data_IF_646823311431
#
_entry.id   IF_646823311431
#
_cell.length_a   1.000
_cell.length_b   1.000
_cell.length_c   1.000
_cell.angle_alpha   90.00
_cell.angle_beta   90.00
_cell.angle_gamma   90.00
#
_symmetry.space_group_name_H-M   'P 1'
#
loop_
_entity.id
_entity.type
_entity.pdbx_description
1 polymer ?
#
# COMPACT_ATOMS: atom_id res chain seq x y z
N UNK A 1 38.92 -12.06 -5.82
CA UNK A 1 38.52 -12.35 -4.58
C UNK A 1 37.36 -13.21 -5.70
N UNK A 2 37.05 -14.53 -5.19
CA UNK A 2 36.11 -15.23 -5.73
C UNK A 2 34.85 -14.73 -5.37
N UNK A 3 33.97 -14.44 -6.29
CA UNK A 3 32.36 -14.46 -6.22
C UNK A 3 31.62 -15.32 -5.16
N UNK A 4 31.09 -14.96 -4.16
CA UNK A 4 30.49 -15.80 -3.00
C UNK A 4 29.43 -16.39 -3.80
N UNK A 5 29.22 -17.68 -3.14
CA UNK A 5 28.33 -19.02 -3.71
C UNK A 5 26.69 -18.35 -3.84
N UNK A 6 26.41 -17.30 -3.23
CA UNK A 6 24.89 -16.79 -2.93
C UNK A 6 25.00 -15.82 -4.29
N UNK A 7 26.14 -15.21 -4.40
CA UNK A 7 26.58 -14.06 -5.91
C UNK A 7 26.65 -15.14 -7.32
N UNK A 8 27.17 -16.44 -6.93
CA UNK A 8 27.13 -17.16 -8.42
C UNK A 8 25.84 -17.45 -8.83
N UNK A 9 24.76 -17.94 -7.62
CA UNK A 9 23.33 -18.64 -7.48
C UNK A 9 22.70 -17.38 -7.92
N UNK A 10 22.99 -16.33 -7.93
CA UNK A 10 22.19 -14.97 -8.64
C UNK A 10 22.30 -14.84 -10.44
N UNK A 11 23.60 -15.40 -10.56
CA UNK A 11 23.74 -14.85 -12.01
C UNK A 11 23.73 -16.11 -12.40
N UNK A 12 23.66 -17.31 -12.19
CA UNK A 12 23.01 -18.83 -12.94
C UNK A 12 21.51 -18.29 -13.43
N UNK A 13 20.78 -17.73 -11.78
CA UNK A 13 19.26 -17.13 -11.78
C UNK A 13 19.21 -16.30 -13.12
N UNK A 14 19.81 -15.08 -13.07
CA UNK A 14 19.80 -13.95 -14.09
C UNK A 14 20.13 -14.80 -15.20
N UNK A 15 20.68 -15.69 -15.54
CA UNK A 15 20.61 -16.52 -16.74
C UNK A 15 19.80 -17.00 -17.45
N UNK A 16 18.31 -17.36 -16.26
CA UNK A 16 17.36 -18.26 -16.63
C UNK A 16 17.61 -19.64 -16.27
N UNK A 17 18.51 -19.84 -15.73
CA UNK A 17 18.89 -21.52 -15.48
C UNK A 17 17.96 -22.13 -14.62
N UNK A 18 17.37 -23.01 -14.76
CA UNK A 18 16.04 -23.74 -13.64
C UNK A 18 16.74 -23.64 -12.26
N UNK A 19 16.25 -23.45 -10.99
CA UNK A 19 16.62 -23.70 -9.60
C UNK A 19 17.09 -25.04 -9.31
N UNK A 20 16.67 -26.35 -10.32
CA UNK A 20 17.47 -27.67 -10.01
C UNK A 20 18.99 -28.33 -10.50
N UNK A 21 19.08 -26.64 -11.52
CA UNK A 21 20.40 -27.01 -12.22
C UNK A 21 21.19 -26.11 -11.31
N UNK A 22 20.86 -25.02 -10.60
CA UNK A 22 21.37 -24.04 -10.39
C UNK A 22 22.18 -24.67 -8.12
N UNK A 23 20.90 -25.51 -8.11
CA UNK A 23 21.48 -26.49 -6.84
C UNK A 23 22.72 -27.58 -7.18
N UNK A 24 22.17 -28.03 -7.97
CA UNK A 24 23.18 -29.37 -8.46
C UNK A 24 24.46 -28.81 -8.72
N UNK A 25 24.57 -27.67 -9.83
CA UNK A 25 26.36 -27.33 -10.05
C UNK A 25 26.77 -26.39 -9.10
N UNK A 26 25.68 -25.92 -8.03
CA UNK A 26 26.48 -25.06 -7.01
C UNK A 26 26.69 -25.88 -5.75
N UNK A 27 25.90 -27.30 -5.73
CA UNK A 27 26.35 -28.39 -4.17
C UNK A 27 25.19 -28.06 -3.16
N UNK A 28 23.98 -26.92 -3.78
CA UNK A 28 22.77 -27.08 -2.34
C UNK A 28 22.02 -27.73 -2.10
N UNK A 29 21.88 -28.22 -0.88
CA UNK A 29 21.31 -29.21 -0.24
C UNK A 29 19.62 -29.34 -0.58
N UNK A 30 19.32 -28.88 -0.93
CA UNK A 30 17.93 -28.59 -1.67
C UNK A 30 17.58 -27.22 -2.32
N UNK A 31 16.78 -27.29 -3.50
CA UNK A 31 16.01 -26.28 -4.18
C UNK A 31 15.64 -24.69 -3.48
N UNK A 32 14.88 -24.86 -2.15
CA UNK A 32 15.07 -23.81 -1.03
C UNK A 32 16.28 -23.20 -0.96
N UNK A 33 17.12 -24.18 -0.18
CA UNK A 33 18.43 -23.83 -0.15
C UNK A 33 19.65 -22.47 -1.08
N UNK A 34 18.92 -22.67 -2.42
CA UNK A 34 19.42 -22.13 -4.02
C UNK A 34 18.72 -21.02 -3.86
N UNK A 35 17.24 -21.24 -3.49
CA UNK A 35 16.62 -20.15 -3.50
C UNK A 35 16.94 -19.21 -2.53
N UNK A 36 17.10 -19.15 -1.26
CA UNK A 36 17.69 -18.35 -0.03
C UNK A 36 18.24 -17.94 -0.53
N UNK A 37 19.64 -18.64 -1.25
CA UNK A 37 21.08 -17.84 -1.62
C UNK A 37 20.68 -16.72 -2.97
N UNK A 38 19.74 -17.28 -3.60
CA UNK A 38 19.46 -15.94 -4.76
C UNK A 38 18.47 -15.06 -3.56
N UNK A 39 17.69 -15.11 -2.84
CA UNK A 39 16.86 -13.80 -2.04
C UNK A 39 18.28 -13.07 -1.68
N UNK A 40 19.22 -13.95 -0.72
CA UNK A 40 20.31 -13.15 0.23
C UNK A 40 21.01 -12.17 -0.54
N UNK A 41 21.58 -12.80 -2.34
CA UNK A 41 21.95 -11.84 -3.20
C UNK A 41 21.54 -10.79 -3.43
N UNK A 42 20.40 -11.21 -3.95
CA UNK A 42 19.40 -10.17 -3.82
C UNK A 42 19.06 -8.61 -3.12
N UNK A 43 18.88 -9.06 -2.09
CA UNK A 43 18.94 -8.40 -0.83
C UNK A 43 19.83 -7.47 -0.36
N UNK A 44 21.35 -7.93 -0.13
CA UNK A 44 22.57 -7.13 -0.64
C UNK A 44 22.57 -6.59 -1.63
N UNK A 45 22.19 -6.81 -3.04
CA UNK A 45 22.41 -5.96 -3.99
C UNK A 45 21.27 -4.28 -4.06
N UNK A 46 20.60 -5.09 -3.28
CA UNK A 46 19.43 -3.71 -2.35
C UNK A 46 19.27 -3.11 -1.53
N UNK A 47 21.07 -3.65 -0.57
CA UNK A 47 21.33 -2.73 0.24
C UNK A 47 22.15 -1.37 0.06
N UNK A 48 21.50 -0.30 0.84
CA UNK A 48 21.88 0.85 0.48
C UNK A 48 20.93 1.65 -1.02
N UNK A 49 20.32 0.63 -1.03
CA UNK A 49 19.20 1.23 -2.60
C UNK A 49 17.71 1.73 -1.94
N UNK A 50 17.86 1.85 -0.59
CA UNK A 50 16.51 2.67 0.02
C UNK A 50 15.71 3.33 -0.75
N UNK A 51 14.56 4.66 -1.04
CA UNK A 51 14.18 5.09 -1.68
C UNK A 51 14.90 6.49 -1.82
N UNK A 52 15.46 7.01 0.38
CA UNK A 52 15.53 8.36 0.26
C UNK A 52 17.06 8.07 0.06
N UNK A 53 17.74 7.44 -0.34
CA UNK A 53 19.16 7.00 -0.93
C UNK A 53 19.16 7.24 -1.90
N UNK A 54 18.39 6.45 -2.56
CA UNK A 54 18.00 6.84 -4.22
C UNK A 54 17.63 7.92 -4.60
N UNK A 55 17.07 8.71 -4.26
CA UNK A 55 16.70 9.68 -4.22
C UNK A 55 18.09 11.10 -4.16
N UNK A 56 18.61 10.86 -2.55
CA UNK A 56 19.97 11.24 -2.83
C UNK A 56 20.72 11.39 -3.96
N UNK A 57 21.11 9.99 -4.39
CA UNK A 57 21.91 9.69 -5.63
C UNK A 57 21.35 10.61 -6.76
N UNK A 58 19.83 10.63 -7.19
CA UNK A 58 19.48 11.33 -8.45
C UNK A 58 19.19 12.65 -8.10
N UNK A 59 19.34 13.04 -6.99
CA UNK A 59 19.47 14.77 -6.85
C UNK A 59 20.83 15.09 -7.15
N UNK A 60 22.00 14.25 -6.53
CA UNK A 60 23.20 14.43 -7.20
C UNK A 60 23.20 14.20 -8.07
N UNK A 61 23.26 13.39 -9.13
CA UNK A 61 22.68 13.08 -10.21
C UNK A 61 22.06 14.45 -11.57
N UNK A 62 20.96 14.89 -10.81
CA UNK A 62 20.37 16.05 -11.81
C UNK A 62 21.68 17.43 -11.64
N UNK A 63 22.39 17.59 -10.20
CA UNK A 63 22.91 18.77 -10.19
C UNK A 63 24.62 18.50 -10.96
N UNK A 64 24.52 16.86 -10.77
CA UNK A 64 25.64 16.85 -12.10
C UNK A 64 25.73 17.48 -13.41
N UNK A 65 24.40 16.87 -13.95
CA UNK A 65 23.89 17.29 -15.37
C UNK A 65 23.84 18.76 -15.60
N UNK A 66 23.23 19.27 -14.32
CA UNK A 66 22.83 20.63 -14.40
C UNK A 66 24.22 21.57 -14.57
N UNK A 67 25.20 21.08 -13.56
CA UNK A 67 26.52 21.39 -14.14
C UNK A 67 26.85 21.83 -14.85
N UNK A 68 26.72 20.77 -15.85
CA UNK A 68 27.36 20.80 -17.32
C UNK A 68 26.69 21.82 -18.36
N UNK A 69 24.84 21.32 -18.17
CA UNK A 69 24.28 22.41 -18.84
C UNK A 69 24.40 23.61 -18.87
N UNK A 70 24.33 24.44 -17.40
CA UNK A 70 24.06 25.87 -16.89
C UNK A 70 24.74 26.57 -17.71
N UNK A 71 26.60 26.46 -17.77
CA UNK A 71 27.28 27.06 -18.56
C UNK A 71 26.85 27.07 -20.30
N UNK A 72 26.30 26.16 -21.23
CA UNK A 72 25.65 26.60 -21.96
C UNK A 72 24.29 27.73 -22.38
N UNK A 73 23.66 27.11 -21.46
CA UNK A 73 22.57 27.69 -20.91
C UNK A 73 22.56 29.24 -20.75
N UNK A 74 23.37 29.76 -20.17
CA UNK A 74 24.08 31.28 -19.98
C UNK A 74 24.67 31.92 -21.39
N UNK A 75 25.14 30.88 -21.87
CA UNK A 75 25.71 31.59 -22.99
C UNK A 75 24.33 31.36 -24.25
N UNK A 76 23.41 31.59 -24.20
CA UNK A 76 22.25 31.77 -25.05
C UNK A 76 21.52 30.48 -25.84
N UNK A 77 22.37 29.27 -25.19
CA UNK A 77 21.86 28.06 -25.69
C UNK A 77 20.31 28.01 -25.22
N UNK A 78 19.33 27.94 -26.36
CA UNK A 78 17.85 27.75 -26.26
C UNK A 78 17.78 26.12 -25.73
N UNK A 79 18.22 25.20 -26.25
CA UNK A 79 17.94 23.71 -25.91
C UNK A 79 18.68 23.21 -24.78
N UNK A 80 19.60 23.79 -24.19
CA UNK A 80 20.30 24.03 -23.04
C UNK A 80 20.08 24.85 -22.16
N UNK A 81 18.67 25.84 -22.19
CA UNK A 81 17.61 26.62 -21.52
C UNK A 81 16.26 25.78 -20.86
N UNK A 82 16.19 24.68 -22.07
CA UNK A 82 14.90 24.06 -21.97
C UNK A 82 15.38 23.01 -21.28
N UNK A 83 16.57 22.72 -21.28
CA UNK A 83 17.03 21.14 -20.31
C UNK A 83 17.54 21.60 -19.05
N UNK A 84 17.91 23.11 -18.78
CA UNK A 84 17.80 23.51 -17.39
C UNK A 84 16.76 23.53 -16.66
N UNK A 85 15.67 23.77 -17.32
CA UNK A 85 14.22 23.92 -16.53
C UNK A 85 13.62 23.04 -16.46
N UNK A 86 13.99 21.79 -17.24
CA UNK A 86 13.57 20.43 -16.81
C UNK A 86 13.92 19.68 -15.66
N UNK A 87 15.06 20.07 -15.74
CA UNK A 87 16.21 19.36 -14.22
C UNK A 87 16.01 20.03 -13.29
N UNK A 88 15.32 21.45 -13.20
CA UNK A 88 15.16 22.10 -12.08
C UNK A 88 13.88 21.96 -11.26
N UNK A 89 12.63 21.46 -12.53
CA UNK A 89 11.39 21.35 -12.20
C UNK A 89 11.34 19.64 -11.61
N UNK A 90 12.46 19.17 -12.00
CA UNK A 90 12.74 17.45 -11.49
C UNK A 90 13.31 17.48 -10.14
N UNK A 91 14.44 18.12 -9.87
CA UNK A 91 14.76 18.28 -8.60
C UNK A 91 13.87 18.77 -7.32
N UNK A 92 13.48 20.28 -7.87
CA UNK A 92 12.27 20.64 -7.07
C UNK A 92 11.11 19.69 -6.29
N UNK A 93 10.87 18.71 -7.57
CA UNK A 93 9.64 17.66 -7.18
C UNK A 93 10.32 16.67 -6.17
N UNK A 94 11.39 16.43 -6.19
CA UNK A 94 12.59 15.33 -5.35
C UNK A 94 12.10 16.11 -4.11
N UNK A 95 12.54 17.28 -3.95
CA UNK A 95 12.84 17.96 -2.55
C UNK A 95 11.09 18.13 -1.89
N UNK A 96 10.06 18.55 -3.07
CA UNK A 96 8.79 18.96 -2.46
C UNK A 96 8.15 16.99 -1.57
N UNK A 97 8.42 16.70 -1.75
CA UNK A 97 8.02 15.41 -1.13
C UNK A 97 7.09 15.73 0.10
N UNK A 98 5.73 15.22 0.05
CA UNK A 98 5.00 15.52 1.41
C UNK A 98 5.83 13.76 2.25
N UNK A 99 5.70 14.72 3.45
CA UNK A 99 6.39 13.61 4.47
C UNK A 99 6.09 11.87 4.69
N UNK A 100 7.23 11.47 5.09
CA UNK A 100 7.28 10.24 5.98
C UNK A 100 6.09 9.76 6.89
N UNK A 101 4.85 9.78 6.39
CA UNK A 101 3.76 9.22 7.16
C UNK A 101 3.76 8.28 6.58
N UNK A 102 3.49 7.30 7.25
CA UNK A 102 2.64 5.40 7.03
C UNK A 102 1.76 5.89 6.15
N UNK A 103 1.54 5.60 5.30
CA UNK A 103 0.99 4.84 4.02
C UNK A 103 -0.20 4.33 4.76
N UNK A 104 -1.49 5.08 3.86
CA UNK A 104 -3.09 4.99 4.22
C UNK A 104 -3.44 3.23 4.16
N UNK A 105 -2.37 2.38 3.46
CA UNK A 105 -2.54 1.20 3.86
C UNK A 105 -2.01 0.58 5.42
N UNK A 106 -1.26 1.08 5.56
CA UNK A 106 -0.19 0.28 7.06
C UNK A 106 -2.15 1.25 7.94
N UNK A 107 -2.00 2.66 8.02
CA UNK A 107 -3.03 3.00 9.02
C UNK A 107 -4.34 2.17 8.54
N UNK A 108 -4.73 1.83 7.26
CA UNK A 108 -5.59 1.03 7.17
C UNK A 108 -5.90 -0.57 7.59
N UNK A 109 -4.88 -1.19 8.05
CA UNK A 109 -4.54 -2.27 8.73
C UNK A 109 -4.73 -2.43 10.13
N UNK A 110 -3.95 -1.14 10.75
CA UNK A 110 -4.27 -0.43 11.96
C UNK A 110 -5.53 -0.54 12.21
N UNK A 111 -6.44 -0.01 11.72
CA UNK A 111 -8.14 0.45 11.61
C UNK A 111 -8.34 -1.42 11.80
N UNK A 112 -8.22 -1.80 11.23
CA UNK A 112 -8.97 -3.29 10.59
C UNK A 112 -8.27 -4.53 11.96
N UNK A 113 -7.05 -4.01 12.70
CA UNK A 113 -6.66 -4.70 13.86
C UNK A 113 -7.62 -4.38 15.53
N UNK A 114 -8.45 -3.16 15.45
CA UNK A 114 -8.90 -2.37 16.17
C UNK A 114 -10.76 -2.67 16.16
N UNK A 115 -10.51 -3.44 15.02
CA UNK A 115 -12.28 -3.84 14.37
C UNK A 115 -12.54 -5.63 15.00
N UNK A 116 -13.72 -6.04 15.14
CA UNK A 116 -14.06 -7.57 15.56
C UNK A 116 -14.06 -7.91 13.93
N UNK A 117 -13.41 -7.99 13.08
CA UNK A 117 -13.32 -8.60 11.79
C UNK A 117 -13.76 -9.89 11.34
N UNK A 118 -14.88 -10.40 10.60
CA UNK A 118 -14.75 -11.69 10.51
C UNK A 118 -15.24 -12.43 9.29
N UNK A 119 -14.84 -13.77 8.84
CA UNK A 119 -14.42 -14.20 7.72
C UNK A 119 -16.04 -13.15 6.42
N UNK A 120 -16.88 -13.35 7.39
CA UNK A 120 -18.07 -13.09 6.05
C UNK A 120 -17.63 -11.10 5.78
N UNK A 121 -16.27 -10.76 6.42
CA UNK A 121 -16.22 -8.93 6.19
C UNK A 121 -14.81 -8.91 5.03
N UNK A 122 -14.65 -10.48 4.33
CA UNK A 122 -13.32 -10.59 3.28
C UNK A 122 -13.54 -9.80 2.37
N UNK A 123 -14.86 -9.86 1.14
CA UNK A 123 -14.51 -9.33 0.22
C UNK A 123 -14.27 -7.85 0.54
N UNK A 124 -14.76 -6.94 1.64
CA UNK A 124 -15.22 -5.63 2.13
C UNK A 124 -13.41 -4.99 2.70
N UNK A 125 -12.86 -5.76 3.18
CA UNK A 125 -11.76 -6.13 3.68
C UNK A 125 -10.64 -5.90 2.63
N UNK A 126 -10.88 -6.85 1.45
CA UNK A 126 -9.97 -7.16 0.04
C UNK A 126 -10.70 -5.22 -0.36
N UNK A 127 -11.71 -5.06 -0.61
CA UNK A 127 -11.87 -3.75 -1.65
C UNK A 127 -10.98 -2.92 -0.83
N UNK A 128 -11.09 -2.28 0.73
CA UNK A 128 -10.48 -1.48 1.03
C UNK A 128 -8.60 -1.41 1.10
N UNK A 129 -8.71 -2.59 0.86
CA UNK A 129 -6.91 -3.02 0.78
C UNK A 129 -6.59 -2.66 -0.60
N UNK A 130 -7.34 -3.04 -1.76
CA UNK A 130 -7.02 -2.13 -3.26
C UNK A 130 -6.90 -1.30 -3.12
N UNK A 131 -7.87 -0.42 -2.47
CA UNK A 131 -8.37 1.07 -2.69
C UNK A 131 -6.79 1.55 -1.68
N UNK A 132 -6.50 1.05 -0.60
CA UNK A 132 -5.25 2.05 0.25
C UNK A 132 -4.11 1.86 -0.68
N UNK A 133 -3.84 0.43 -1.04
CA UNK A 133 -2.26 0.03 -1.76
C UNK A 133 -2.60 1.29 -3.20
N UNK A 134 -3.55 1.04 -3.91
CA UNK A 134 -3.81 2.11 -5.09
C UNK A 134 -3.60 3.48 -4.94
N UNK A 135 -4.14 4.22 -3.73
CA UNK A 135 -3.49 5.43 -3.03
C UNK A 135 -2.14 5.46 -3.14
N UNK A 136 -1.87 4.56 -1.85
CA UNK A 136 0.01 4.64 -1.81
C UNK A 136 0.82 4.28 -3.35
N UNK A 137 0.19 3.62 -3.90
CA UNK A 137 1.16 3.68 -4.98
C UNK A 137 1.13 4.46 -6.06
N UNK A 138 0.19 5.08 -6.30
CA UNK A 138 0.02 6.76 -6.62
C UNK A 138 0.58 7.94 -6.32
N UNK A 139 0.56 7.97 -4.72
CA UNK A 139 0.98 8.78 -4.07
C UNK A 139 2.98 8.94 -4.10
N UNK A 140 3.59 7.41 -4.17
CA UNK A 140 5.00 7.51 -4.40
C UNK A 140 5.23 7.29 -5.75
N UNK A 141 4.61 7.22 -6.71
CA UNK A 141 5.32 7.12 -8.12
C UNK A 141 4.53 7.65 -9.06
N UNK A 142 3.14 8.35 -9.21
CA UNK A 142 2.43 9.09 -9.89
C UNK A 142 2.80 10.52 -10.42
N UNK A 143 2.60 11.31 -10.96
CA UNK A 143 2.66 12.40 -11.72
C UNK A 143 1.74 12.83 -11.91
N UNK A 144 1.02 14.48 -11.32
CA UNK A 144 0.08 15.28 -11.86
C UNK A 144 -1.15 14.84 -11.91
N UNK A 145 -1.93 14.65 -12.88
CA UNK A 145 -2.83 13.70 -13.24
C UNK A 145 -3.17 12.56 -12.40
N UNK A 146 -2.23 11.39 -12.37
CA UNK A 146 -2.33 10.47 -11.74
C UNK A 146 -2.30 10.31 -10.28
N UNK A 147 -1.97 11.37 -9.51
CA UNK A 147 -1.89 11.39 -8.23
C UNK A 147 -3.67 12.20 -7.96
N UNK A 148 -3.87 13.14 -8.79
CA UNK A 148 -5.42 13.37 -8.41
C UNK A 148 -6.57 12.72 -8.86
N UNK A 149 -6.14 11.74 -9.58
CA UNK A 149 -6.54 10.49 -10.19
C UNK A 149 -7.04 9.32 -8.39
N UNK A 150 -6.06 9.39 -8.04
CA UNK A 150 -5.62 8.42 -7.10
C UNK A 150 -6.48 9.07 -5.80
N UNK A 151 -6.71 10.18 -5.47
CA UNK A 151 -6.73 11.13 -4.56
C UNK A 151 -8.78 10.92 -4.76
N UNK A 152 -9.29 11.02 -6.05
CA UNK A 152 -10.42 10.64 -6.07
C UNK A 152 -11.36 9.27 -5.38
N UNK A 153 -9.67 8.47 -5.07
CA UNK A 153 -10.41 6.77 -4.70
C UNK A 153 -10.60 7.05 -3.39
N UNK A 154 -10.22 8.11 -2.10
CA UNK A 154 -10.68 8.59 -1.03
C UNK A 154 -12.28 8.48 -0.60
N UNK A 155 -12.59 8.96 -1.20
CA UNK A 155 -14.48 8.84 -0.71
C UNK A 155 -14.66 7.28 -0.91
N UNK A 156 -14.43 6.34 -1.37
CA UNK A 156 -14.42 5.08 -1.99
C UNK A 156 -13.97 4.10 -0.63
N UNK A 157 -12.64 4.64 -0.28
CA UNK A 157 -12.33 4.34 0.95
C UNK A 157 -12.93 4.57 2.24
N UNK A 158 -13.61 5.79 2.48
CA UNK A 158 -14.40 6.32 3.79
C UNK A 158 -15.65 5.30 3.55
N UNK A 159 -16.12 5.22 2.27
CA UNK A 159 -17.41 4.50 2.34
C UNK A 159 -16.61 2.63 2.88
N UNK A 160 -15.77 1.86 2.28
CA UNK A 160 -15.61 0.38 3.06
C UNK A 160 -15.25 0.59 4.67
N UNK A 161 -14.38 1.76 4.98
CA UNK A 161 -14.74 2.39 6.63
C UNK A 161 -15.24 2.42 7.09
N UNK A 162 -16.84 3.40 6.21
CA UNK A 162 -18.00 3.29 7.25
C UNK A 162 -18.67 2.19 7.59
N UNK A 163 -18.86 0.86 6.31
CA UNK A 163 -19.36 -0.13 6.11
C UNK A 163 -18.91 -1.29 7.18
N UNK A 164 -18.12 -0.98 7.43
CA UNK A 164 -16.68 -1.61 8.42
C UNK A 164 -16.93 -1.10 10.09
N UNK A 165 -18.09 -0.43 10.18
CA UNK A 165 -18.08 0.07 11.59
C UNK A 165 -16.47 1.20 12.18
N UNK A 166 -15.69 0.88 10.85
CA UNK A 166 -14.63 2.18 11.11
C UNK A 166 -14.57 3.23 11.56
N UNK A 167 -15.90 4.34 11.35
CA UNK A 167 -15.95 5.72 11.90
C UNK A 167 -17.20 5.91 12.98
N UNK A 168 -16.68 7.21 13.47
CA UNK A 168 -17.24 7.73 14.57
C UNK A 168 -19.01 7.40 14.30
N UNK A 169 -19.82 7.88 13.47
CA UNK A 169 -20.63 7.77 13.04
C UNK A 169 -21.30 6.32 12.29
N UNK A 170 -20.48 5.68 11.58
CA UNK A 170 -21.27 3.74 11.72
C UNK A 170 -20.70 3.51 13.19
N UNK A 171 -20.17 3.76 13.94
CA UNK A 171 -20.00 3.15 15.60
C UNK A 171 -21.29 3.46 16.14
N UNK A 172 -21.81 4.62 16.28
CA UNK A 172 -22.99 5.36 16.65
C UNK A 172 -24.16 4.84 16.28
N UNK A 173 -24.44 4.35 14.84
CA UNK A 173 -25.55 3.74 14.15
C UNK A 173 -25.56 2.48 14.43
N UNK A 174 -24.25 1.62 14.80
CA UNK A 174 -24.41 0.17 15.40
C UNK A 174 -25.11 -0.03 16.84
N UNK A 175 -24.84 0.95 17.15
CA UNK A 175 -24.97 1.31 18.84
C UNK A 175 -26.31 1.51 19.14
N UNK A 176 -27.23 2.44 18.23
CA UNK A 176 -28.46 2.79 17.71
C UNK A 176 -29.01 1.72 17.63
N UNK A 177 -28.43 0.78 16.82
CA UNK A 177 -29.42 -0.27 16.23
C UNK A 177 -29.31 -1.58 17.56
N UNK A 178 -28.11 -1.66 18.05
CA UNK A 178 -28.15 -2.54 19.20
C UNK A 178 -29.06 -2.54 20.25
N UNK A 179 -29.34 -1.10 20.58
CA UNK A 179 -30.20 -0.77 21.82
C UNK A 179 -31.03 -0.92 21.19
N UNK A 180 -31.89 -0.62 19.82
CA UNK A 180 -33.42 -0.61 19.76
C UNK A 180 -33.90 -2.34 19.45
N UNK A 181 -33.12 -2.63 19.25
CA UNK A 181 -33.04 -4.63 19.09
C UNK A 181 -33.13 -4.98 20.51
N UNK A 182 -32.29 -4.54 21.24
CA UNK A 182 -32.91 -4.95 22.82
C UNK A 182 -34.05 -4.54 23.21
N UNK A 183 -34.55 -3.29 23.09
CA UNK A 183 -35.52 -3.03 23.78
C UNK A 183 -36.73 -3.74 22.63
N UNK A 184 -36.68 -4.01 21.62
CA UNK A 184 -37.25 -4.92 20.84
C UNK A 184 -37.73 -6.43 21.53
N UNK A 185 -36.56 -7.19 22.00
CA UNK A 185 -36.21 -8.35 22.52
C UNK A 185 -37.06 -8.62 24.20
N UNK A 186 -36.68 -7.29 24.94
CA UNK A 186 -37.19 -7.08 26.27
C UNK A 186 -38.60 -6.91 26.09
N UNK A 187 -39.31 -6.94 25.05
CA UNK A 187 -40.82 -6.89 25.25
C UNK A 187 -41.19 -8.14 25.71
N UNK A 188 -41.92 -8.55 26.49
CA UNK A 188 -42.88 -9.82 27.15
C UNK A 188 -43.17 -10.59 25.95
N UNK A 189 -43.51 -11.88 25.34
CA UNK A 189 -43.65 -12.06 24.28
C UNK A 189 -45.40 -12.05 24.62
N UNK A 190 -46.36 -11.31 23.84
CA UNK A 190 -47.99 -11.56 23.96
C UNK A 190 -48.43 -12.15 23.60
N UNK A 191 -48.25 -13.75 24.11
CA UNK A 191 -49.06 -14.60 23.92
C UNK A 191 -50.28 -14.13 23.06
N UNK A 192 -50.26 -13.77 22.06
CA UNK A 192 -51.63 -13.74 20.76
C UNK A 192 -52.71 -14.55 21.05
N UNK A 193 -52.45 -15.23 21.71
CA UNK A 193 -54.05 -16.45 21.75
C UNK A 193 -54.34 -16.48 22.96
N UNK A 194 -53.75 -15.73 24.40
CA UNK A 194 -54.32 -15.50 25.24
C UNK A 194 -54.83 -14.04 25.34
N UNK A 195 -53.98 -12.84 24.61
CA UNK A 195 -54.65 -11.70 24.33
C UNK A 195 -55.81 -12.31 23.87
N UNK A 196 -55.79 -12.53 22.73
CA UNK A 196 -57.72 -12.96 21.63
C UNK A 196 -58.60 -13.42 21.89
N UNK A 197 -57.91 -14.65 23.39
CA UNK A 197 -58.70 -15.66 23.81
C UNK A 197 -59.85 -14.44 25.33
N UNK A 198 -58.72 -13.42 25.44
CA UNK A 198 -59.76 -12.34 26.65
C UNK A 198 -60.30 -11.65 25.94
N UNK A 199 -59.91 -11.11 24.72
CA UNK A 199 -60.91 -10.34 24.15
C UNK A 199 -62.07 -10.94 23.49
N UNK A 200 -62.14 -11.97 22.99
CA UNK A 200 -63.34 -12.64 22.51
C UNK A 200 -64.00 -13.52 23.36
N UNK A 201 -63.36 -14.18 24.31
CA UNK A 201 -64.38 -15.01 25.57
C UNK A 201 -64.04 -14.49 26.90
N UNK A 202 -63.61 -13.30 27.64
CA UNK A 202 -63.62 -12.63 28.42
C UNK A 202 -63.41 -13.42 29.95
N UNK A 203 -62.37 -14.53 29.57
CA UNK A 203 -61.58 -15.11 30.77
C UNK A 203 -60.13 -14.31 30.70
#
# INVERSE_FOLDING_TARGET
>A
MSASKDQRALDMFMGAEPLQKIRDELGFKTVTSAEAAIRRALAEKRKGKDYDTERQLELERIDAMFRIEYPLAKQGDSAAMSTCLSLSEKRMRLLDKPGDHEGITASYEATLKALAITDADSALVATGRAVARQIDYALRHGQGQEVTKALYLVPHLMNVLRELGATPAARKQLKEYAGTAAAESDGEPVDELTAFRRRKFGI
#
